data_IF_436328846623
#
_entry.id   IF_436328846623
#
_cell.length_a   1.000
_cell.length_b   1.000
_cell.length_c   1.000
_cell.angle_alpha   90.00
_cell.angle_beta   90.00
_cell.angle_gamma   90.00
#
_symmetry.space_group_name_H-M   'P 1'
#
loop_
_entity.id
_entity.type
_entity.pdbx_description
1 polymer ?
#
# COMPACT_ATOMS: atom_id res chain seq x y z
N UNK A 1 12.05 -7.61 -4.24
CA UNK A 1 12.54 -6.59 -4.72
C UNK A 1 12.33 -6.17 -3.32
N UNK A 2 13.48 -5.95 -2.18
CA UNK A 2 13.48 -5.14 -1.23
C UNK A 2 12.93 -3.43 -0.95
N UNK A 3 12.06 -3.08 0.26
CA UNK A 3 11.87 -2.00 0.32
C UNK A 3 12.51 -1.49 1.56
N UNK A 4 13.11 -0.55 1.40
CA UNK A 4 14.56 -0.45 2.56
C UNK A 4 15.04 -2.02 3.48
N UNK A 5 15.04 -1.44 4.71
CA UNK A 5 15.81 -2.54 5.40
C UNK A 5 14.72 -3.65 5.87
N UNK A 6 13.27 -3.29 6.02
CA UNK A 6 12.17 -4.10 6.98
C UNK A 6 11.33 -4.45 6.08
N UNK A 7 11.20 -4.40 4.80
CA UNK A 7 10.04 -4.74 3.56
C UNK A 7 10.63 -5.24 2.49
N UNK A 8 9.79 -6.10 1.61
CA UNK A 8 9.96 -6.72 0.53
C UNK A 8 8.71 -6.97 -0.20
N UNK A 9 8.87 -6.31 -1.44
CA UNK A 9 7.67 -6.45 -2.48
C UNK A 9 8.03 -7.64 -3.27
N UNK A 10 6.94 -8.48 -4.02
CA UNK A 10 7.01 -9.12 -4.69
C UNK A 10 5.71 -8.95 -4.91
N UNK A 11 5.69 -9.35 -6.83
CA UNK A 11 4.21 -9.17 -7.24
C UNK A 11 4.23 -10.28 -8.97
N UNK A 12 3.40 -10.29 -9.04
CA UNK A 12 2.96 -10.76 -10.23
C UNK A 12 1.41 -10.39 -11.03
N UNK A 13 2.03 -10.10 -12.43
CA UNK A 13 0.54 -9.72 -13.09
C UNK A 13 -0.37 -9.91 -13.68
N UNK A 14 -1.20 -10.16 -13.99
CA UNK A 14 -2.12 -10.21 -15.07
C UNK A 14 -2.86 -9.12 -16.32
N UNK A 15 -3.85 -9.20 -16.65
CA UNK A 15 -4.43 -8.47 -18.13
C UNK A 15 -5.16 -7.32 -16.99
N UNK A 16 -5.38 -7.57 -15.43
CA UNK A 16 -6.72 -6.57 -15.31
C UNK A 16 -6.11 -6.04 -13.79
N UNK A 17 -4.99 -6.81 -13.42
CA UNK A 17 -4.85 -6.52 -11.89
C UNK A 17 -3.15 -6.88 -11.68
N UNK A 18 -2.69 -6.02 -10.87
CA UNK A 18 -1.50 -6.44 -9.35
C UNK A 18 -1.65 -7.13 -8.48
N UNK A 19 -1.61 -8.45 -8.81
CA UNK A 19 -1.33 -9.11 -7.81
C UNK A 19 0.04 -8.83 -6.73
N UNK A 20 0.08 -8.77 -5.65
CA UNK A 20 1.30 -8.59 -5.00
C UNK A 20 1.70 -9.11 -3.43
N UNK A 21 2.53 -9.41 -2.59
CA UNK A 21 3.16 -9.91 -1.64
C UNK A 21 3.72 -8.52 -1.01
N UNK A 22 3.50 -7.26 0.46
CA UNK A 22 3.83 -7.17 1.50
C UNK A 22 4.29 -7.91 2.48
N UNK A 23 6.08 -8.02 2.64
CA UNK A 23 6.46 -8.92 3.41
C UNK A 23 7.41 -7.92 4.33
N UNK A 24 6.90 -7.93 5.74
CA UNK A 24 7.88 -6.69 6.69
C UNK A 24 7.91 -7.48 7.93
N UNK A 25 8.76 -6.85 8.62
CA UNK A 25 8.94 -7.04 10.03
C UNK A 25 8.87 -5.73 10.42
N UNK A 26 7.21 -6.04 11.33
CA UNK A 26 6.55 -4.74 11.53
C UNK A 26 5.76 -5.53 12.87
N UNK A 27 5.42 -4.27 13.83
CA UNK A 27 4.77 -5.18 14.98
C UNK A 27 3.29 -4.87 14.58
N UNK A 28 2.70 -5.32 15.90
CA UNK A 28 0.95 -5.86 15.93
C UNK A 28 0.35 -3.89 15.48
N UNK A 29 1.17 -2.99 16.68
CA UNK A 29 0.77 -1.36 16.44
C UNK A 29 1.26 -0.70 15.20
N UNK A 30 1.73 -1.84 14.31
CA UNK A 30 2.50 -1.27 13.13
C UNK A 30 2.27 -1.59 11.16
N UNK A 31 1.96 -0.73 10.49
CA UNK A 31 1.46 -0.78 9.28
C UNK A 31 2.54 -0.80 8.09
N UNK A 32 2.46 -1.74 7.10
CA UNK A 32 2.85 -1.22 5.61
C UNK A 32 1.90 -1.11 5.16
N UNK A 33 2.75 -0.32 3.54
CA UNK A 33 2.21 0.36 3.01
C UNK A 33 2.80 0.37 1.54
N UNK A 34 1.76 0.02 0.20
CA UNK A 34 2.34 0.20 -1.14
C UNK A 34 1.65 0.53 -1.77
N UNK A 35 1.29 1.56 -3.04
CA UNK A 35 0.78 1.98 -4.29
C UNK A 35 1.82 3.03 -4.68
N UNK A 36 0.51 3.36 -6.17
CA UNK A 36 1.15 4.57 -7.32
C UNK A 36 1.15 5.66 -6.25
N UNK A 37 2.46 6.61 -6.68
CA UNK A 37 2.44 7.80 -6.88
C UNK A 37 0.99 8.52 -8.03
N UNK A 38 0.53 9.56 -7.80
CA UNK A 38 -0.01 10.18 -8.65
C UNK A 38 0.76 10.21 -10.02
N UNK A 39 -0.35 9.65 -11.27
CA UNK A 39 0.46 9.60 -12.62
C UNK A 39 0.89 11.08 -13.28
N UNK A 40 2.35 11.12 -13.93
CA UNK A 40 3.21 12.18 -13.87
C UNK A 40 3.54 13.06 -13.08
N UNK A 41 3.42 12.96 -11.47
CA UNK A 41 3.89 13.20 -10.19
C UNK A 41 5.62 13.15 -11.11
N UNK A 42 6.51 14.29 -10.50
CA UNK A 42 7.57 14.60 -10.91
C UNK A 42 8.15 15.20 -9.72
N UNK A 43 7.39 15.29 -8.70
CA UNK A 43 7.76 15.65 -6.95
C UNK A 43 6.81 15.92 -6.35
N UNK A 44 6.96 15.94 -5.05
CA UNK A 44 5.68 15.66 -4.33
C UNK A 44 4.50 14.44 -4.57
N UNK A 45 5.65 13.01 -4.44
CA UNK A 45 5.23 11.83 -5.04
C UNK A 45 4.01 11.26 -4.01
N UNK A 46 4.12 11.43 -3.19
CA UNK A 46 2.51 11.27 -2.33
C UNK A 46 0.87 11.83 -2.11
N UNK A 47 1.58 13.52 -2.88
CA UNK A 47 0.34 14.35 -2.95
C UNK A 47 -0.58 13.59 -4.13
N UNK A 48 -1.70 13.15 -3.44
CA UNK A 48 -3.15 12.58 -4.24
C UNK A 48 -2.53 11.30 -4.99
N UNK A 49 -1.37 10.69 -4.28
CA UNK A 49 -1.24 9.40 -4.80
C UNK A 49 -2.50 8.33 -4.02
N UNK A 50 -2.00 7.03 -4.34
CA UNK A 50 -3.10 5.92 -3.57
C UNK A 50 -1.74 4.82 -2.82
N UNK A 51 -1.82 3.93 -2.19
CA UNK A 51 -1.45 2.75 -1.74
C UNK A 51 -2.42 2.20 -0.69
N UNK A 52 -2.53 1.26 -0.63
CA UNK A 52 -3.11 0.11 0.03
C UNK A 52 -1.98 0.05 1.22
N UNK A 53 -2.78 0.41 2.32
CA UNK A 53 -2.12 0.55 4.13
C UNK A 53 -2.55 -1.24 4.46
N UNK A 54 -1.75 -1.89 5.04
CA UNK A 54 -2.31 -2.81 6.24
C UNK A 54 -1.45 -3.95 7.12
N UNK A 55 -2.19 -4.63 7.61
CA UNK A 55 -1.00 -4.90 8.98
C UNK A 55 -2.37 -6.11 9.64
N UNK A 56 -1.31 -6.90 10.27
CA UNK A 56 -1.85 -8.23 10.79
C UNK A 56 -1.59 -7.91 12.47
N UNK A 57 -2.92 -8.00 13.76
CA UNK A 57 -2.88 -8.29 14.86
C UNK A 57 -2.64 -9.87 15.26
N UNK A 58 -1.28 -10.00 15.90
CA UNK A 58 -0.78 -10.99 16.10
C UNK A 58 -1.93 -11.41 17.00
N UNK A 59 -2.39 -11.08 18.34
CA UNK A 59 -3.14 -11.77 19.45
C UNK A 59 -4.55 -12.45 18.51
N UNK A 60 -5.40 -11.76 18.07
CA UNK A 60 -6.40 -12.02 17.53
C UNK A 60 -6.38 -13.10 15.73
N UNK A 61 -4.95 -12.69 15.33
CA UNK A 61 -5.02 -13.53 13.73
C UNK A 61 -5.67 -12.06 13.09
N UNK A 62 -6.27 -11.54 13.03
CA UNK A 62 -6.96 -10.73 12.20
C UNK A 62 -6.51 -9.75 11.52
N UNK A 63 -6.33 -9.88 9.90
CA UNK A 63 -5.58 -8.80 9.46
C UNK A 63 -6.39 -7.69 8.64
N UNK A 64 -5.69 -6.69 8.23
CA UNK A 64 -6.96 -5.59 7.59
C UNK A 64 -5.79 -5.43 6.15
N UNK A 65 -6.37 -5.15 5.19
CA UNK A 65 -5.90 -3.71 4.56
C UNK A 65 -7.18 -2.72 3.48
N UNK A 66 -6.61 -1.96 3.38
CA UNK A 66 -7.66 -0.70 2.69
C UNK A 66 -6.65 -0.15 1.63
N UNK A 67 -7.33 0.53 0.88
CA UNK A 67 -7.45 1.73 -0.58
C UNK A 67 -6.71 2.84 0.17
N UNK A 68 -5.72 3.56 0.41
CA UNK A 68 -5.75 4.93 1.06
C UNK A 68 -5.37 5.91 0.16
N UNK A 69 -5.83 6.98 -0.04
CA UNK A 69 -5.92 8.43 -0.61
C UNK A 69 -5.15 9.35 0.23
N UNK A 70 -4.31 10.03 -0.42
CA UNK A 70 -3.71 11.05 0.47
C UNK A 70 -3.52 12.29 -0.27
N UNK A 71 -4.92 12.93 0.68
CA UNK A 71 -5.18 14.70 -0.09
C UNK A 71 -4.54 15.97 0.58
N UNK A 72 -3.68 14.88 1.51
CA UNK A 72 -2.43 15.75 2.29
C UNK A 72 -1.30 15.31 2.93
N UNK A 73 -0.51 16.01 3.52
CA UNK A 73 0.96 15.68 3.93
C UNK A 73 0.79 14.95 5.85
N UNK A 74 -0.67 14.90 6.19
CA UNK A 74 -0.73 14.68 7.73
C UNK A 74 -2.14 13.67 8.25
N UNK A 75 -2.12 12.85 9.07
CA UNK A 75 -2.81 12.19 9.59
C UNK A 75 -4.24 12.15 9.17
N UNK A 76 -5.37 11.15 8.87
CA UNK A 76 -6.95 11.38 8.71
C UNK A 76 -7.33 12.18 9.72
N UNK A 77 -7.63 13.39 8.82
CA UNK A 77 -8.67 14.02 9.62
C UNK A 77 -10.33 14.19 9.58
N UNK A 78 -11.07 13.27 9.91
CA UNK A 78 -12.55 13.02 9.83
C UNK A 78 -13.13 14.15 10.45
N UNK A 79 -12.36 15.13 10.89
CA UNK A 79 -13.40 16.35 11.26
C UNK A 79 -13.78 17.30 10.06
N UNK A 80 -13.24 17.19 8.91
CA UNK A 80 -13.31 17.88 7.88
C UNK A 80 -14.51 16.91 6.91
N UNK A 81 -15.23 17.77 6.43
CA UNK A 81 -15.84 16.78 5.15
C UNK A 81 -16.11 17.55 3.73
N UNK A 82 -15.48 16.82 2.44
CA UNK A 82 -14.67 15.20 2.86
C UNK A 82 -13.30 15.42 3.68
N UNK A 83 -12.87 14.10 4.94
CA UNK A 83 -11.77 14.10 5.16
C UNK A 83 -10.31 14.75 4.21
N UNK A 84 -9.58 15.16 5.51
CA UNK A 84 -8.09 15.63 4.43
C UNK A 84 -7.25 15.02 4.97
N UNK A 85 -6.09 14.66 4.53
CA UNK A 85 -4.58 13.80 4.83
C UNK A 85 -4.62 12.33 4.27
N UNK A 86 -4.27 10.99 5.18
CA UNK A 86 -4.09 10.39 4.20
C UNK A 86 -5.13 9.14 4.89
N UNK A 87 -6.44 9.56 4.00
CA UNK A 87 -7.83 8.56 4.72
C UNK A 87 -7.89 7.14 3.85
N UNK A 88 -8.64 6.37 4.60
CA UNK A 88 -9.36 5.13 3.31
C UNK A 88 -10.28 5.79 2.56
N UNK A 89 -9.99 5.06 1.36
CA UNK A 89 -10.61 5.42 0.36
C UNK A 89 -12.62 5.16 0.94
N UNK A 90 -13.11 4.77 1.07
CA UNK A 90 -14.30 4.47 1.85
C UNK A 90 -14.72 5.97 2.55
N UNK A 91 -13.75 6.87 3.32
CA UNK A 91 -14.06 7.67 3.73
C UNK A 91 -14.77 8.61 2.76
N UNK A 92 -14.43 9.05 1.79
CA UNK A 92 -14.42 9.63 0.57
C UNK A 92 -15.96 8.96 -0.42
N UNK A 93 -16.83 7.92 0.17
CA UNK A 93 -17.46 7.23 -0.89
C UNK A 93 -18.88 7.07 -0.14
N UNK A 94 -19.63 7.56 -0.96
CA UNK A 94 -21.28 7.22 -0.24
C UNK A 94 -21.36 5.98 0.11
N UNK A 95 -22.56 5.48 1.36
CA UNK A 95 -22.84 4.11 2.18
C UNK A 95 -22.80 3.16 0.23
N UNK A 96 -23.91 3.54 -0.11
CA UNK A 96 -23.96 2.64 -1.40
C UNK A 96 -22.25 2.14 -2.19
N UNK A 97 -21.98 3.08 -2.72
CA UNK A 97 -20.40 2.87 -3.45
C UNK A 97 -19.45 2.06 -2.17
N UNK A 98 -19.60 2.78 -1.18
CA UNK A 98 -18.85 1.61 -0.16
C UNK A 98 -19.29 -0.05 -0.15
N UNK A 99 -20.59 -0.40 -0.09
CA UNK A 99 -20.70 -1.62 -0.49
C UNK A 99 -20.03 -2.29 -1.82
N UNK A 100 -19.53 -1.38 -2.58
CA UNK A 100 -18.93 -1.74 -3.60
C UNK A 100 -17.71 -1.80 -4.17
N UNK A 101 -17.17 -1.45 -2.25
CA UNK A 101 -15.67 -1.07 -2.57
C UNK A 101 -14.91 -2.50 -2.90
N UNK A 102 -13.64 -2.03 -3.71
CA UNK A 102 -12.35 -3.04 -3.70
C UNK A 102 -12.02 -3.78 -2.56
N UNK A 103 -11.89 -4.98 -1.62
CA UNK A 103 -11.17 -5.49 -0.88
C UNK A 103 -10.16 -5.93 -1.53
N UNK A 104 -8.88 -5.07 -0.99
CA UNK A 104 -7.50 -5.72 -1.42
C UNK A 104 -7.07 -7.14 -1.26
N UNK A 105 -7.25 -7.46 0.23
CA UNK A 105 -7.19 -8.61 0.68
C UNK A 105 -7.47 -9.95 0.06
N UNK A 106 -6.47 -10.61 -0.08
CA UNK A 106 -6.76 -12.06 -0.30
C UNK A 106 -6.46 -12.46 0.63
N UNK A 107 -4.76 -13.00 1.22
CA UNK A 107 -4.33 -13.47 2.64
C UNK A 107 -3.28 -13.11 3.51
N UNK A 108 -3.70 -13.09 4.56
CA UNK A 108 -2.30 -12.39 5.30
C UNK A 108 -1.42 -13.59 6.48
N UNK A 109 -0.43 -13.27 7.11
CA UNK A 109 -0.38 -14.15 8.24
C UNK A 109 0.66 -13.08 8.63
N UNK A 110 0.97 -13.57 9.81
CA UNK A 110 2.01 -13.37 11.17
C UNK A 110 2.84 -14.21 11.85
N UNK A 111 4.00 -14.06 11.14
CA UNK A 111 4.79 -15.56 11.98
C UNK A 111 6.08 -14.83 12.44
N UNK A 112 6.64 -15.11 13.73
CA UNK A 112 7.79 -15.07 14.04
C UNK A 112 8.33 -13.03 13.56
N UNK A 113 7.20 -12.13 14.26
CA UNK A 113 7.58 -10.99 13.83
C UNK A 113 7.26 -10.65 12.27
N UNK A 114 7.06 -11.41 11.48
CA UNK A 114 7.07 -10.99 9.99
C UNK A 114 5.97 -10.89 9.86
N UNK A 115 5.02 -9.79 9.19
CA UNK A 115 3.58 -9.37 8.78
C UNK A 115 4.08 -9.91 7.24
N UNK A 116 3.43 -10.85 6.59
CA UNK A 116 2.43 -10.86 5.09
C UNK A 116 1.52 -10.53 4.47
N UNK A 117 1.23 -9.57 3.87
CA UNK A 117 -0.13 -9.23 3.37
C UNK A 117 -0.01 -9.61 1.70
N UNK A 118 -0.87 -10.97 1.36
CA UNK A 118 -1.27 -10.92 -0.19
C UNK A 118 -2.37 -10.21 -0.71
N UNK A 119 -2.01 -8.85 -1.81
CA UNK A 119 -2.87 -8.01 -2.28
C UNK A 119 -3.54 -8.41 -3.68
N UNK A 120 -4.16 -8.11 -4.13
CA UNK A 120 -4.66 -7.66 -5.52
C UNK A 120 -5.23 -6.28 -5.45
N UNK A 121 -4.44 -5.88 -6.84
CA UNK A 121 -5.39 -4.25 -7.26
C UNK A 121 -5.37 -4.35 -8.11
N UNK A 122 -6.97 -3.86 -8.74
CA UNK A 122 -7.31 -3.22 -10.38
C UNK A 122 -6.17 -2.63 -10.83
N UNK A 123 -5.88 -2.73 -12.42
CA UNK A 123 -4.64 -1.51 -12.88
C UNK A 123 -5.67 -0.68 -13.35
N UNK A 124 -7.14 -0.22 -13.71
CA UNK A 124 -7.93 0.32 -13.70
C UNK A 124 -8.50 0.96 -12.43
N UNK A 125 -8.87 2.40 -12.51
CA UNK A 125 -9.29 3.12 -11.36
C UNK A 125 -10.48 1.91 -10.95
N UNK A 126 -10.61 2.03 -9.63
CA UNK A 126 -11.73 2.02 -8.95
C UNK A 126 -13.17 2.90 -8.82
N UNK A 127 -12.61 4.35 -8.47
CA UNK A 127 -13.11 4.97 -8.04
C UNK A 127 -12.04 6.18 -8.56
N UNK A 128 -12.95 7.19 -8.69
CA UNK A 128 -12.09 9.14 -8.55
C UNK A 128 -11.01 9.41 -7.57
N UNK A 129 -11.13 8.21 -6.29
CA UNK A 129 -9.90 8.92 -5.23
C UNK A 129 -8.91 7.57 -5.55
N UNK A 130 -8.98 6.50 -6.57
CA UNK A 130 -7.67 5.98 -6.83
C UNK A 130 -7.19 6.38 -8.29
N UNK A 131 -5.54 5.87 -8.63
CA UNK A 131 -4.81 6.11 -9.36
C UNK A 131 -4.74 4.79 -10.43
N UNK A 132 -4.42 4.91 -11.77
CA UNK A 132 -4.59 3.63 -12.16
C UNK A 132 -3.44 3.31 -12.16
N UNK A 133 -2.82 2.01 -12.01
CA UNK A 133 -1.47 1.25 -12.24
C UNK A 133 -1.30 1.16 -13.34
N UNK A 134 0.00 2.05 -13.70
CA UNK A 134 0.93 1.76 -15.32
C UNK A 134 1.96 0.73 -15.08
N UNK A 135 1.84 -0.53 -15.58
CA UNK A 135 3.22 -1.36 -15.21
C UNK A 135 3.80 -1.47 -15.86
N UNK A 136 4.53 -0.17 -17.18
CA UNK A 136 5.79 -0.12 -17.99
C UNK A 136 6.58 0.88 -17.14
N UNK A 137 6.44 2.00 -17.13
CA UNK A 137 7.67 3.01 -15.96
C UNK A 137 6.60 3.67 -15.28
N UNK A 138 6.50 3.57 -14.00
CA UNK A 138 6.00 4.55 -12.82
C UNK A 138 6.49 4.89 -11.29
N UNK A 139 6.09 5.75 -11.33
CA UNK A 139 6.53 5.90 -9.63
C UNK A 139 5.80 5.40 -8.87
N UNK A 140 6.08 4.51 -7.74
CA UNK A 140 5.38 3.91 -6.29
C UNK A 140 6.00 4.50 -5.47
N UNK A 141 5.15 4.69 -4.57
CA UNK A 141 5.71 4.95 -3.03
C UNK A 141 4.89 3.88 -2.32
N UNK A 142 6.41 3.69 -1.00
CA UNK A 142 5.80 2.66 0.32
C UNK A 142 6.59 3.37 1.36
N UNK A 143 5.92 2.83 2.51
CA UNK A 143 6.32 3.34 3.72
C UNK A 143 6.05 1.98 4.47
N UNK A 144 6.61 2.00 6.03
CA UNK A 144 6.04 1.29 7.02
C UNK A 144 5.56 2.84 8.22
N UNK A 145 5.05 2.05 9.33
CA UNK A 145 5.04 2.94 10.30
C UNK A 145 4.04 2.34 11.87
N UNK A 146 4.29 3.45 12.87
CA UNK A 146 3.35 3.20 13.39
C UNK A 146 2.03 3.72 13.48
N UNK A 147 0.64 2.47 14.08
CA UNK A 147 -0.81 3.19 13.89
C UNK A 147 -0.89 3.75 15.53
N UNK A 148 -1.02 4.93 15.63
CA UNK A 148 -1.67 5.22 16.72
C UNK A 148 -2.97 4.83 17.67
N UNK A 149 -2.38 4.25 18.94
CA UNK A 149 -3.54 3.93 19.74
C UNK A 149 -4.90 4.71 19.89
N UNK A 150 -5.83 4.01 19.90
CA UNK A 150 -7.51 4.61 20.02
C UNK A 150 -8.54 3.07 19.82
N UNK A 151 -9.36 3.89 19.80
CA UNK A 151 -10.96 2.90 19.77
C UNK A 151 -10.85 3.71 18.01
N UNK A 152 -11.56 2.32 17.01
CA UNK A 152 -11.56 2.65 16.18
C UNK A 152 -10.57 1.70 14.61
N UNK A 153 -11.06 1.87 13.77
CA UNK A 153 -10.47 0.99 12.55
C UNK A 153 -8.61 1.49 12.44
N UNK A 154 -7.86 0.70 12.32
CA UNK A 154 -6.82 0.56 11.92
C UNK A 154 -6.16 1.59 10.67
N UNK A 155 -7.21 2.07 10.02
CA UNK A 155 -6.98 2.34 8.59
C UNK A 155 -6.85 3.82 9.21
N UNK A 156 -7.76 4.28 10.03
CA UNK A 156 -7.96 6.31 10.67
C UNK A 156 -6.84 6.04 11.38
N UNK A 157 -5.97 5.38 11.90
CA UNK A 157 -5.28 5.70 13.18
C UNK A 157 -3.55 5.37 12.71
N UNK A 158 -3.33 5.21 10.97
CA UNK A 158 -2.00 5.47 10.50
C UNK A 158 -1.40 6.69 11.09
N UNK A 159 -0.36 6.27 11.28
CA UNK A 159 0.36 7.87 11.81
C UNK A 159 1.96 7.97 10.73
N UNK A 160 2.36 9.08 11.23
CA UNK A 160 3.69 9.55 10.39
C UNK A 160 4.61 8.63 10.15
N UNK A 161 4.87 7.75 8.88
CA UNK A 161 5.92 7.46 9.11
C UNK A 161 7.29 7.50 9.75
N UNK A 162 8.34 6.35 9.60
CA UNK A 162 9.56 7.22 10.41
C UNK A 162 10.65 8.28 9.50
N UNK A 163 11.34 8.67 9.76
CA UNK A 163 11.97 9.94 8.83
C UNK A 163 13.66 8.93 8.34
N UNK A 164 13.35 8.23 8.51
CA UNK A 164 14.84 7.26 7.89
C UNK A 164 14.18 6.90 6.06
N UNK A 165 15.27 6.54 5.49
CA UNK A 165 15.26 5.87 4.26
C UNK A 165 15.09 4.62 3.89
N UNK A 166 14.82 4.31 5.08
CA UNK A 166 14.09 2.31 5.59
C UNK A 166 13.03 2.66 5.87
N UNK A 167 12.40 3.43 6.51
CA UNK A 167 11.09 4.04 6.49
C UNK A 167 9.68 4.08 5.55
N UNK A 168 10.59 4.64 4.62
CA UNK A 168 9.74 5.49 3.39
C UNK A 168 10.43 5.51 2.65
N UNK A 169 10.06 5.64 1.08
CA UNK A 169 10.83 6.13 -0.20
C UNK A 169 10.37 5.77 -1.37
N UNK A 170 9.72 6.94 -2.55
CA UNK A 170 9.78 6.54 -3.80
C UNK A 170 10.37 5.46 -3.96
N UNK A 171 10.03 5.20 -5.67
CA UNK A 171 10.52 4.59 -6.42
C UNK A 171 10.35 4.46 -7.82
N UNK A 172 11.10 5.69 -7.89
CA UNK A 172 11.29 5.98 -9.27
C UNK A 172 10.82 5.48 -10.66
N UNK A 173 10.05 5.18 -11.21
CA UNK A 173 10.62 4.57 -13.15
C UNK A 173 10.43 3.19 -12.37
N UNK A 174 9.76 2.62 -11.66
CA UNK A 174 9.50 1.25 -12.02
C UNK A 174 8.62 0.61 -13.14
N UNK A 175 9.33 -0.52 -13.77
CA UNK A 175 8.61 -0.87 -14.63
C UNK A 175 7.94 -2.90 -13.78
N UNK A 176 6.66 -2.85 -13.67
CA UNK A 176 6.17 -3.81 -12.85
C UNK A 176 6.42 -5.03 -13.79
N UNK A 177 5.93 -5.13 -15.36
CA UNK A 177 6.04 -5.75 -16.70
C UNK A 177 7.62 -6.11 -16.74
N UNK A 178 8.87 -5.19 -16.58
CA UNK A 178 10.14 -6.26 -16.66
C UNK A 178 10.79 -6.55 -15.48
N UNK A 179 10.01 -5.87 -14.10
CA UNK A 179 10.60 -5.96 -12.37
C UNK A 179 11.92 -5.26 -13.23
N UNK A 180 12.07 -3.80 -13.37
CA UNK A 180 13.54 -3.37 -13.49
C UNK A 180 12.81 -1.57 -13.13
N UNK A 181 14.01 -1.63 -12.63
CA UNK A 181 14.07 0.11 -12.29
C UNK A 181 14.88 1.20 -13.38
N UNK A 182 14.23 1.94 -14.40
CA UNK A 182 14.67 2.44 -15.24
C UNK A 182 16.03 3.18 -14.82
N UNK A 183 17.39 2.79 -15.59
CA UNK A 183 18.40 3.41 -15.21
C UNK A 183 19.51 2.23 -13.89
N UNK A 184 18.61 1.41 -13.51
CA UNK A 184 19.74 0.41 -13.07
C UNK A 184 20.23 -1.07 -13.83
N UNK A 185 20.87 -1.41 -13.67
CA UNK A 185 20.83 -2.91 -13.77
C UNK A 185 20.56 -3.93 -12.98
N UNK A 186 19.88 -3.37 -11.98
CA UNK A 186 19.09 -4.50 -11.00
C UNK A 186 17.62 -5.11 -11.73
N UNK A 187 17.29 -6.39 -11.93
CA UNK A 187 16.37 -6.72 -12.35
C UNK A 187 15.85 -7.28 -11.01
N UNK A 188 14.34 -7.55 -10.22
CA UNK A 188 13.71 -7.96 -9.93
C UNK A 188 12.89 -9.08 -9.44
N UNK A 189 12.91 -9.48 -10.94
CA UNK A 189 11.73 -11.19 -11.23
C UNK A 189 12.50 -12.14 -10.48
N UNK A 190 11.16 -12.18 -9.21
CA UNK A 190 11.90 -13.42 -8.73
C UNK A 190 10.54 -14.30 -9.16
N UNK A 191 11.02 -15.80 -9.47
CA UNK A 191 9.39 -16.81 -9.46
C UNK A 191 8.98 -16.70 -8.37
N UNK A 192 7.54 -16.34 -7.98
CA UNK A 192 6.60 -16.45 -7.16
C UNK A 192 6.51 -18.16 -6.70
N UNK A 193 7.43 -18.67 -5.62
CA UNK A 193 7.13 -20.44 -5.47
C UNK A 193 5.72 -20.64 -5.65
N UNK A 194 5.15 -21.22 -5.85
CA UNK A 194 3.36 -21.84 -5.39
C UNK A 194 3.37 -21.82 -4.10
N UNK A 195 2.64 -21.22 -3.03
CA UNK A 195 2.17 -21.13 -2.35
C UNK A 195 1.67 -22.54 -2.13
N UNK A 196 2.27 -23.75 -2.02
CA UNK A 196 1.71 -24.90 -1.58
C UNK A 196 0.78 -24.78 -0.37
N UNK A 197 -0.56 -25.19 -0.38
CA UNK A 197 -1.46 -25.12 0.09
C UNK A 197 -1.37 -26.86 0.91
#
# INVERSE_FOLDING_TARGET
MPLGGQMQLWWDLNTTHLNYALVGYVADDEYIAFGPALPGAIDRLMGYANAIAGGVNSSSGLAWATDMFMSAYIPCDTTFSPPVGVCPVSSFLSPEQQSTEFNPLIAASRMNGITTLVLSRPLANTSQYTNPINVTSSSFIWAHGPISSGDGPPSYRLAQHGVGPNDYSPLTKLSLASGTIEGSNASFLGACPPLLV
#
